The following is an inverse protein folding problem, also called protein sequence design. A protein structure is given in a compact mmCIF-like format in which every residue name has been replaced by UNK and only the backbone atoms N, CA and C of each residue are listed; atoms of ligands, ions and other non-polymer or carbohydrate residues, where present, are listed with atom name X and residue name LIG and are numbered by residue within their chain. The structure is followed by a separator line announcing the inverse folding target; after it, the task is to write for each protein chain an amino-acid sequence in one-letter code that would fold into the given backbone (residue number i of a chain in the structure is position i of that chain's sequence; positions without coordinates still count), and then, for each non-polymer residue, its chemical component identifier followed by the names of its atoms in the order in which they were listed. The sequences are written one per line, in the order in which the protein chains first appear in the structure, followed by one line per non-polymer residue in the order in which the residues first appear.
data_IF_625635249635
#
_entry.id   IF_625635249635
#
_cell.length_a   1.000
_cell.length_b   1.000
_cell.length_c   1.000
_cell.angle_alpha   90.00
_cell.angle_beta   90.00
_cell.angle_gamma   90.00
#
_symmetry.space_group_name_H-M   'P 1'
#
loop_
_entity.id
_entity.type
_entity.pdbx_description
1 polymer ?
#
# COMPACT_ATOMS: atom_id res chain seq x y z
N UNK A 1 -37.20 9.58 3.99
CA UNK A 1 -35.78 8.82 3.78
C UNK A 1 -35.19 9.63 2.40
N UNK A 2 -33.89 10.01 2.76
CA UNK A 2 -33.40 10.65 1.82
C UNK A 2 -33.01 9.78 0.32
N UNK A 3 -32.85 9.66 -0.78
CA UNK A 3 -32.63 8.81 -1.57
C UNK A 3 -31.62 9.90 -2.36
N UNK A 4 -30.41 8.68 -2.47
CA UNK A 4 -29.55 8.93 -3.17
C UNK A 4 -29.17 8.07 -4.36
N UNK A 5 -28.89 8.27 -5.66
CA UNK A 5 -28.34 7.47 -6.71
C UNK A 5 -26.97 7.73 -6.88
N UNK A 6 -25.46 6.28 -6.67
CA UNK A 6 -24.20 6.65 -6.62
C UNK A 6 -24.26 5.55 -7.83
N UNK A 7 -22.78 6.62 -8.77
CA UNK A 7 -22.51 5.96 -10.05
C UNK A 7 -21.00 5.85 -9.45
N UNK A 8 -20.54 4.51 -9.54
CA UNK A 8 -19.08 4.54 -9.70
C UNK A 8 -18.37 4.04 -10.94
N UNK A 9 -17.70 5.27 -11.51
CA UNK A 9 -17.33 5.83 -12.75
C UNK A 9 -15.31 5.29 -12.35
N UNK A 10 -15.52 4.12 -11.72
CA UNK A 10 -13.68 4.05 -11.44
C UNK A 10 -13.62 2.63 -12.64
N UNK A 11 -11.84 3.32 -13.48
CA UNK A 11 -11.52 2.58 -14.42
C UNK A 11 -10.02 2.28 -13.59
N UNK A 12 -10.00 0.71 -13.68
CA UNK A 12 -8.69 0.54 -13.47
C UNK A 12 -7.31 1.01 -14.58
N UNK A 13 -5.97 1.14 -13.86
CA UNK A 13 -5.03 1.84 -14.73
C UNK A 13 -5.31 3.08 -14.88
N UNK A 14 -6.65 3.80 -14.33
CA UNK A 14 -6.65 5.62 -15.31
C UNK A 14 -5.64 6.13 -14.16
N UNK A 15 -4.86 7.27 -14.97
CA UNK A 15 -4.03 7.98 -14.23
C UNK A 15 -4.78 9.42 -14.39
N UNK A 16 -4.13 10.41 -13.76
CA UNK A 16 -5.30 11.88 -12.99
C UNK A 16 -5.73 12.51 -14.09
N UNK A 17 -5.04 12.42 -15.71
CA UNK A 17 -5.20 12.66 -16.81
C UNK A 17 -7.00 12.17 -17.67
N UNK A 18 -6.37 10.95 -17.31
CA UNK A 18 -7.54 9.99 -17.95
C UNK A 18 -8.75 10.42 -16.96
N UNK A 19 -8.35 10.60 -15.38
CA UNK A 19 -9.69 10.82 -14.86
C UNK A 19 -10.07 12.25 -15.15
N UNK A 20 -9.09 13.60 -15.52
CA UNK A 20 -10.01 14.59 -15.98
C UNK A 20 -10.65 14.22 -16.97
N UNK A 21 -10.47 13.72 -18.05
CA UNK A 21 -11.02 12.92 -19.39
C UNK A 21 -11.99 12.62 -19.23
N UNK A 22 -12.34 11.85 -18.64
CA UNK A 22 -13.54 11.24 -17.91
C UNK A 22 -15.11 12.08 -17.08
N UNK A 23 -14.32 12.79 -16.41
CA UNK A 23 -14.53 13.95 -16.15
C UNK A 23 -15.68 14.80 -16.83
N UNK A 24 -14.39 15.73 -17.91
CA UNK A 24 -15.11 16.43 -19.02
C UNK A 24 -16.21 15.94 -20.09
N UNK A 25 -15.95 14.67 -20.18
CA UNK A 25 -16.85 13.74 -21.53
C UNK A 25 -18.09 12.81 -20.79
N UNK A 26 -17.74 12.46 -19.69
CA UNK A 26 -18.69 11.27 -19.18
C UNK A 26 -19.71 11.94 -17.86
N UNK A 27 -18.92 12.45 -16.77
CA UNK A 27 -19.51 12.51 -15.47
C UNK A 27 -20.28 13.94 -15.30
N UNK A 28 -19.79 14.64 -16.01
CA UNK A 28 -19.93 16.08 -16.18
C UNK A 28 -21.85 15.66 -16.71
N UNK A 29 -22.25 15.19 -17.84
CA UNK A 29 -22.99 14.96 -18.69
C UNK A 29 -24.26 13.67 -17.81
N UNK A 30 -24.17 13.15 -16.42
CA UNK A 30 -24.66 12.76 -15.56
C UNK A 30 -25.49 13.86 -14.65
N UNK A 31 -24.94 14.91 -14.51
CA UNK A 31 -25.09 16.28 -13.35
C UNK A 31 -25.26 15.86 -12.08
N UNK A 32 -24.12 15.69 -11.75
CA UNK A 32 -24.19 15.10 -10.24
C UNK A 32 -24.32 15.88 -9.42
N UNK A 33 -24.30 16.32 -8.04
CA UNK A 33 -24.19 17.16 -6.94
C UNK A 33 -22.89 16.61 -6.87
N UNK A 34 -22.38 15.77 -6.05
CA UNK A 34 -21.08 15.71 -5.93
C UNK A 34 -20.69 14.66 -6.33
N UNK A 35 -18.76 15.12 -6.40
CA UNK A 35 -18.12 14.27 -7.22
C UNK A 35 -16.67 13.88 -6.51
N UNK A 36 -16.36 12.13 -6.12
CA UNK A 36 -15.31 11.69 -5.52
C UNK A 36 -14.51 11.48 -6.39
N UNK A 37 -12.93 12.14 -5.96
CA UNK A 37 -12.00 11.36 -7.14
C UNK A 37 -11.19 11.04 -6.80
N UNK A 38 -10.99 9.95 -6.86
CA UNK A 38 -9.97 9.36 -6.20
C UNK A 38 -8.66 8.27 -7.43
N UNK A 39 -7.96 9.48 -7.73
CA UNK A 39 -6.66 8.99 -8.71
C UNK A 39 -5.67 9.04 -7.95
N UNK A 40 -4.22 8.58 -7.79
CA UNK A 40 -3.26 8.31 -7.42
C UNK A 40 -2.54 7.01 -7.24
N UNK A 41 -3.50 6.01 -7.74
CA UNK A 41 -2.83 4.50 -7.74
C UNK A 41 -1.82 3.98 -8.55
N UNK A 42 -1.97 4.72 -10.22
CA UNK A 42 -1.24 4.38 -11.18
C UNK A 42 -0.39 5.30 -11.56
N UNK A 43 -0.10 6.41 -11.02
CA UNK A 43 0.59 7.73 -10.96
C UNK A 43 2.31 7.32 -10.50
N UNK A 44 2.31 6.57 -9.59
CA UNK A 44 3.53 6.09 -9.30
C UNK A 44 4.55 5.21 -9.58
N UNK A 45 3.56 4.15 -10.43
CA UNK A 45 4.07 3.36 -11.22
C UNK A 45 4.94 3.62 -12.33
N UNK A 46 6.45 2.60 -12.42
CA UNK A 46 6.93 3.20 -13.68
C UNK A 46 6.07 2.78 -14.89
N UNK A 47 5.99 3.60 -15.41
CA UNK A 47 5.32 3.38 -17.36
C UNK A 47 6.48 3.47 -17.81
N UNK A 48 7.13 2.72 -18.43
CA UNK A 48 7.95 2.45 -19.27
C UNK A 48 7.75 4.00 -20.79
N UNK A 49 6.85 4.54 -20.56
CA UNK A 49 6.24 5.14 -21.87
C UNK A 49 5.27 6.27 -20.85
N UNK A 50 5.27 7.46 -21.07
CA UNK A 50 5.03 8.95 -20.44
C UNK A 50 3.02 9.00 -20.93
N UNK A 51 1.91 8.77 -20.10
CA UNK A 51 0.66 8.73 -21.00
C UNK A 51 0.37 9.75 -21.73
N UNK A 52 1.07 10.97 -21.70
CA UNK A 52 0.42 12.47 -22.40
C UNK A 52 1.23 11.88 -23.77
N UNK A 53 1.96 11.11 -24.28
CA UNK A 53 2.47 10.68 -25.37
C UNK A 53 1.80 9.53 -25.69
N UNK A 54 0.82 8.48 -25.12
CA UNK A 54 0.32 7.37 -25.45
C UNK A 54 -1.09 8.49 -25.97
N UNK A 55 -0.81 9.24 -26.72
CA UNK A 55 -1.64 9.56 -28.22
C UNK A 55 -1.97 8.30 -29.12
N UNK A 56 -4.23 8.16 -29.11
CA UNK A 56 -4.38 7.37 -30.29
C UNK A 56 -3.91 8.14 -31.66
N UNK A 57 -2.91 7.63 -32.02
CA UNK A 57 -2.41 7.29 -33.61
C UNK A 57 -1.34 8.30 -33.97
N UNK A 58 -0.78 8.17 -33.79
CA UNK A 58 0.90 8.44 -35.22
C UNK A 58 2.21 7.34 -34.98
N UNK A 59 1.58 6.22 -35.25
CA UNK A 59 2.67 5.57 -35.78
C UNK A 59 2.78 5.36 -37.09
N UNK A 60 3.78 5.99 -37.94
CA UNK A 60 4.44 5.54 -39.42
C UNK A 60 4.13 3.61 -39.03
N UNK A 61 2.87 3.31 -40.65
CA UNK A 61 3.29 1.57 -40.48
C UNK A 61 3.91 1.38 -40.79
N UNK A 62 4.43 0.68 -39.55
CA UNK A 62 5.43 -0.64 -39.44
C UNK A 62 5.09 -2.04 -40.07
N UNK A 63 5.54 -2.65 -41.47
CA UNK A 63 4.79 -3.79 -41.63
C UNK A 63 4.78 -4.91 -41.03
N UNK A 64 5.89 -4.71 -39.79
CA UNK A 64 5.93 -5.74 -38.84
C UNK A 64 4.58 -6.09 -37.48
N UNK A 65 4.64 -4.68 -37.34
CA UNK A 65 3.42 -4.06 -36.26
C UNK A 65 1.84 -4.16 -37.01
N UNK A 66 1.70 -3.93 -38.10
CA UNK A 66 0.61 -4.96 -38.95
C UNK A 66 0.72 -6.29 -38.97
N UNK A 67 1.53 -6.88 -39.44
CA UNK A 67 1.49 -8.77 -39.41
C UNK A 67 1.45 -8.70 -37.96
N UNK A 68 2.40 -8.20 -36.76
CA UNK A 68 1.77 -8.63 -35.56
C UNK A 68 0.64 -8.70 -35.19
N UNK A 69 -0.50 -7.19 -35.80
CA UNK A 69 -1.35 -7.01 -35.56
C UNK A 69 -2.59 -7.94 -35.50
N UNK A 70 -2.11 -8.54 -37.26
CA UNK A 70 -2.89 -9.69 -37.26
C UNK A 70 -2.86 -11.03 -36.73
N UNK A 71 -1.46 -11.43 -36.48
CA UNK A 71 -1.56 -12.08 -35.91
C UNK A 71 -1.93 -12.73 -34.46
N UNK A 72 -1.67 -11.45 -33.44
CA UNK A 72 -2.39 -11.73 -32.53
C UNK A 72 -3.97 -11.04 -32.35
N UNK A 73 -4.54 -10.98 -33.30
CA UNK A 73 -5.93 -11.06 -33.52
C UNK A 73 -6.26 -12.80 -33.83
N UNK A 74 -5.67 -13.39 -33.89
CA UNK A 74 -5.97 -14.76 -34.52
C UNK A 74 -5.76 -15.62 -32.76
N UNK A 75 -6.57 -16.19 -32.33
CA UNK A 75 -7.32 -17.28 -31.41
C UNK A 75 -6.29 -18.33 -31.36
N UNK A 76 -5.43 -18.52 -32.86
CA UNK A 76 -4.72 -20.11 -32.69
C UNK A 76 -3.41 -19.64 -32.24
N UNK A 77 -3.54 -18.21 -32.89
CA UNK A 77 -1.62 -17.37 -32.49
C UNK A 77 -1.73 -16.58 -31.08
N UNK A 78 -2.73 -16.48 -30.26
CA UNK A 78 -2.93 -16.48 -28.94
C UNK A 78 -2.39 -17.81 -27.94
N UNK A 79 -3.00 -19.31 -28.67
CA UNK A 79 -3.10 -20.09 -27.97
C UNK A 79 -1.63 -20.49 -28.08
N UNK A 80 -0.81 -20.92 -29.22
CA UNK A 80 0.24 -20.80 -29.49
C UNK A 80 1.33 -20.26 -28.48
N UNK A 81 1.51 -18.70 -28.62
CA UNK A 81 1.61 -17.96 -27.45
C UNK A 81 1.50 -18.50 -26.17
N UNK A 82 0.55 -18.43 -25.76
CA UNK A 82 0.62 -19.33 -24.61
C UNK A 82 0.91 -20.52 -24.45
N UNK A 83 0.90 -21.63 -25.29
CA UNK A 83 1.35 -22.61 -25.18
C UNK A 83 3.20 -22.92 -25.07
N UNK A 84 3.94 -21.41 -25.50
CA UNK A 84 5.34 -21.17 -25.83
C UNK A 84 5.43 -20.67 -24.11
N UNK A 85 4.60 -19.89 -23.90
CA UNK A 85 4.45 -18.93 -23.04
C UNK A 85 4.85 -20.21 -21.58
N UNK A 86 3.76 -21.07 -21.75
CA UNK A 86 3.81 -22.07 -20.47
C UNK A 86 5.12 -23.24 -20.37
N UNK A 87 5.56 -23.32 -21.74
CA UNK A 87 6.80 -23.74 -21.46
C UNK A 87 7.98 -23.44 -20.90
N UNK A 88 7.92 -21.70 -21.34
CA UNK A 88 9.06 -20.88 -20.84
C UNK A 88 9.10 -20.16 -19.54
N UNK A 89 7.63 -20.40 -18.92
CA UNK A 89 7.28 -19.53 -17.80
C UNK A 89 7.68 -20.52 -16.40
N UNK A 90 8.86 -19.83 -16.07
CA UNK A 90 8.99 -20.75 -14.44
C UNK A 90 8.34 -19.30 -14.00
N UNK A 91 7.75 -20.50 -12.48
CA UNK A 91 7.09 -19.89 -11.56
C UNK A 91 8.39 -19.13 -10.77
N UNK A 92 8.09 -17.81 -10.22
CA UNK A 92 9.20 -17.35 -9.63
C UNK A 92 9.07 -18.17 -8.16
N UNK A 93 10.42 -17.80 -7.96
CA UNK A 93 10.40 -18.33 -6.36
C UNK A 93 9.84 -17.36 -5.15
N UNK A 94 9.55 -17.96 -4.11
CA UNK A 94 9.04 -16.83 -3.47
C UNK A 94 10.04 -15.74 -2.89
N UNK A 95 11.75 -16.66 -2.64
CA UNK A 95 12.80 -15.76 -2.30
C UNK A 95 12.99 -14.78 -3.74
N UNK A 96 12.78 -14.72 -4.84
CA UNK A 96 13.23 -14.13 -5.73
C UNK A 96 11.56 -12.96 -5.28
N UNK A 97 10.41 -12.95 -5.18
CA UNK A 97 9.52 -12.82 -4.98
C UNK A 97 9.66 -11.48 -3.93
N UNK A 98 10.48 -11.96 -2.46
CA UNK A 98 10.82 -11.27 -1.56
C UNK A 98 12.24 -9.79 -2.03
N UNK A 99 12.93 -10.28 -2.77
CA UNK A 99 14.03 -9.58 -3.35
C UNK A 99 13.62 -8.41 -4.31
N UNK A 100 12.31 -9.07 -4.82
CA UNK A 100 12.15 -7.41 -5.83
C UNK A 100 11.06 -6.75 -5.23
N UNK A 101 10.37 -7.75 -4.10
CA UNK A 101 9.36 -6.57 -3.35
C UNK A 101 10.64 -5.79 -1.98
N UNK A 102 11.92 -6.40 -1.48
CA UNK A 102 12.42 -5.51 -0.88
C UNK A 102 13.19 -4.38 -1.58
N UNK A 103 13.37 -4.52 -3.51
CA UNK A 103 14.09 -3.59 -4.36
C UNK A 103 13.09 -2.47 -4.56
N UNK A 104 11.48 -2.75 -3.97
CA UNK A 104 10.48 -1.71 -4.34
C UNK A 104 10.24 -1.19 -3.27
N UNK A 105 10.41 -1.75 -2.08
CA UNK A 105 10.37 -0.83 -0.91
C UNK A 105 11.49 0.10 -1.03
N UNK A 106 12.77 -0.18 -1.46
CA UNK A 106 13.97 0.69 -1.38
C UNK A 106 13.90 1.75 -2.57
N UNK A 107 12.60 1.71 -3.68
CA UNK A 107 12.57 2.62 -4.85
C UNK A 107 11.29 3.67 -3.93
N UNK A 108 10.51 3.28 -3.38
CA UNK A 108 9.84 3.99 -2.57
C UNK A 108 10.52 5.21 -1.90
N UNK A 109 11.23 4.48 -1.09
CA UNK A 109 12.31 5.46 -0.60
C UNK A 109 12.84 6.12 -0.84
N UNK A 110 13.92 5.74 -1.98
CA UNK A 110 14.05 6.81 -2.69
C UNK A 110 13.37 7.63 -3.26
N UNK A 111 12.50 7.64 -4.30
CA UNK A 111 11.49 8.28 -4.33
C UNK A 111 11.05 9.76 -3.36
N UNK A 112 10.89 9.32 -2.26
CA UNK A 112 10.42 10.07 -1.22
C UNK A 112 11.91 10.65 -0.71
N UNK A 113 13.03 10.36 -0.99
CA UNK A 113 14.06 10.55 -0.16
C UNK A 113 15.29 12.15 -0.78
N UNK A 114 14.23 12.94 -1.17
CA UNK A 114 14.48 14.80 -1.35
C UNK A 114 15.19 14.44 -3.20
N UNK A 115 15.14 13.44 -4.54
CA UNK A 115 15.32 12.72 -5.01
C UNK A 115 14.40 12.60 -6.47
N UNK A 116 13.04 13.45 -6.24
CA UNK A 116 12.21 12.92 -6.75
C UNK A 116 12.13 13.25 -8.39
N UNK A 117 13.34 14.41 -8.96
CA UNK A 117 13.18 14.74 -10.17
C UNK A 117 14.08 13.78 -10.83
N UNK A 118 14.92 12.79 -10.70
CA UNK A 118 15.54 11.72 -10.92
C UNK A 118 14.26 10.90 -11.76
N UNK A 119 13.04 10.61 -10.72
CA UNK A 119 12.58 9.44 -11.00
C UNK A 119 11.20 10.20 -12.00
N UNK A 120 10.83 11.76 -12.39
CA UNK A 120 10.06 12.31 -13.08
C UNK A 120 9.88 11.88 -14.00
N UNK A 121 10.93 11.18 -14.85
CA UNK A 121 10.74 10.94 -16.29
C UNK A 121 10.14 9.69 -16.14
N UNK A 122 10.07 8.83 -15.21
CA UNK A 122 10.24 7.24 -15.51
C UNK A 122 8.66 7.19 -14.61
N UNK A 123 7.85 8.35 -14.00
CA UNK A 123 7.04 8.66 -13.68
C UNK A 123 5.25 8.51 -14.43
N UNK A 124 4.27 8.02 -14.79
CA UNK A 124 3.47 8.04 -15.66
C UNK A 124 2.71 9.49 -15.47
N UNK A 125 2.94 10.25 -14.54
CA UNK A 125 2.14 11.63 -14.44
C UNK A 125 3.44 12.54 -14.08
N UNK A 126 4.36 13.66 -14.22
CA UNK A 126 4.98 14.56 -13.25
C UNK A 126 4.09 15.00 -11.93
N UNK A 127 4.38 15.47 -11.06
CA UNK A 127 4.00 16.03 -10.07
C UNK A 127 3.06 17.43 -9.96
N UNK A 128 3.77 17.84 -11.00
CA UNK A 128 3.03 19.25 -11.95
C UNK A 128 2.17 19.25 -12.60
N UNK A 129 2.00 17.81 -13.31
CA UNK A 129 0.77 17.76 -13.79
C UNK A 129 -0.41 16.94 -13.62
N UNK A 130 0.14 16.35 -12.54
CA UNK A 130 -0.57 15.62 -11.50
C UNK A 130 -1.64 16.98 -11.15
N UNK A 131 -1.22 17.91 -9.95
CA UNK A 131 -1.45 19.09 -9.59
C UNK A 131 -2.13 19.77 -10.43
N UNK A 132 -1.78 20.19 -11.97
CA UNK A 132 -2.56 20.77 -12.95
C UNK A 132 -3.86 19.81 -13.18
N UNK A 133 -4.02 19.13 -13.10
CA UNK A 133 -5.19 17.78 -13.44
C UNK A 133 -6.38 17.93 -12.50
N UNK A 134 -5.53 17.50 -11.04
CA UNK A 134 -6.44 18.11 -9.64
C UNK A 134 -6.80 19.34 -9.97
N UNK A 135 -6.61 20.16 -10.08
CA UNK A 135 -6.67 21.57 -10.09
C UNK A 135 -7.78 22.22 -11.11
N UNK A 136 -7.59 21.33 -12.40
CA UNK A 136 -8.60 21.88 -13.53
C UNK A 136 -9.72 20.77 -13.31
N UNK A 137 -9.89 19.84 -12.53
CA UNK A 137 -10.92 19.30 -12.17
C UNK A 137 -12.21 19.82 -11.17
N UNK A 138 -11.74 20.40 -10.41
CA UNK A 138 -11.60 20.89 -9.42
C UNK A 138 -12.38 22.12 -9.91
N UNK A 139 -12.15 23.14 -10.63
CA UNK A 139 -12.41 24.41 -11.54
C UNK A 139 -13.65 23.91 -12.54
N UNK A 140 -13.29 22.86 -13.17
CA UNK A 140 -14.71 21.98 -13.91
C UNK A 140 -15.92 21.93 -12.93
N UNK A 141 -15.56 21.28 -12.12
CA UNK A 141 -16.59 20.88 -11.04
C UNK A 141 -17.62 21.99 -10.45
N UNK A 142 -16.56 23.51 -9.99
CA UNK A 142 -16.83 24.41 -9.34
C UNK A 142 -18.31 25.22 -10.80
N UNK A 143 -17.56 25.00 -11.90
CA UNK A 143 -18.00 26.13 -12.78
C UNK A 143 -19.65 25.57 -13.25
N UNK A 144 -19.55 24.47 -12.83
CA UNK A 144 -21.16 23.53 -12.74
C UNK A 144 -21.81 24.07 -11.53
N UNK A 145 -21.24 24.46 -10.23
CA UNK A 145 -22.10 24.40 -9.06
C UNK A 145 -21.92 22.84 -8.57
N UNK A 146 -20.98 21.85 -8.89
CA UNK A 146 -20.63 20.33 -8.35
C UNK A 146 -19.82 20.51 -7.22
N UNK A 147 -20.20 19.87 -6.13
CA UNK A 147 -18.86 19.77 -4.70
C UNK A 147 -17.96 18.46 -5.31
N UNK A 148 -17.23 18.87 -4.72
CA UNK A 148 -15.87 18.30 -4.89
C UNK A 148 -14.94 17.54 -3.45
N UNK A 149 -15.03 15.78 -3.96
CA UNK A 149 -14.44 15.48 -2.72
C UNK A 149 -12.72 14.59 -2.77
N UNK A 150 -11.58 15.14 -2.58
CA UNK A 150 -10.53 14.81 -3.08
C UNK A 150 -10.79 13.35 -2.56
N UNK A 151 -10.21 11.87 -2.84
CA UNK A 151 -9.53 10.93 -2.16
C UNK A 151 -8.30 10.16 -2.76
N UNK A 152 -7.20 10.30 -1.61
CA UNK A 152 -6.02 9.64 -1.58
C UNK A 152 -6.35 7.89 -1.51
N UNK A 153 -6.61 7.53 -2.32
CA UNK A 153 -6.85 5.77 -1.98
C UNK A 153 -5.53 5.27 -2.35
N UNK A 154 -4.47 5.46 -2.00
CA UNK A 154 -2.98 4.64 -2.19
C UNK A 154 -2.68 4.52 -1.09
N UNK A 155 -1.85 3.91 -0.37
CA UNK A 155 -1.28 3.63 1.19
C UNK A 155 0.31 3.61 1.33
N UNK A 156 0.74 4.47 0.49
CA UNK A 156 1.75 5.27 0.78
C UNK A 156 1.76 6.64 1.20
N UNK A 157 2.03 6.60 2.45
CA UNK A 157 1.89 7.59 3.55
C UNK A 157 2.74 8.68 2.88
N UNK A 158 4.24 8.49 2.36
CA UNK A 158 5.17 9.52 2.34
C UNK A 158 4.93 9.59 0.97
N UNK A 159 3.89 9.20 0.41
CA UNK A 159 4.02 9.47 -1.40
C UNK A 159 4.13 11.09 -1.16
N UNK A 160 4.73 11.36 -2.68
CA UNK A 160 4.82 12.73 -3.28
C UNK A 160 3.12 13.46 -3.78
N UNK A 161 2.73 11.97 -4.11
CA UNK A 161 1.56 12.81 -4.64
C UNK A 161 0.48 13.15 -3.32
N UNK A 162 0.41 12.07 -2.67
CA UNK A 162 -0.13 12.93 -1.35
C UNK A 162 0.24 14.19 -0.63
N UNK A 163 1.41 14.52 -1.07
CA UNK A 163 1.67 15.81 -0.38
C UNK A 163 0.87 16.62 -1.09
N UNK A 164 1.14 16.64 -2.93
CA UNK A 164 0.00 17.48 -3.95
C UNK A 164 -1.31 17.72 -3.23
N UNK A 165 -1.92 16.23 -3.37
CA UNK A 165 -3.38 16.60 -3.07
C UNK A 165 -3.48 17.19 -1.63
N UNK A 166 -2.57 16.76 -0.57
CA UNK A 166 -2.57 18.29 0.87
C UNK A 166 -2.57 19.71 0.37
N UNK A 167 -1.71 19.82 -0.41
CA UNK A 167 -1.78 21.34 -0.96
C UNK A 167 -2.82 21.53 -1.57
N UNK A 168 -3.44 21.10 -2.43
CA UNK A 168 -4.19 21.19 -3.16
C UNK A 168 -6.05 21.71 -2.55
N UNK A 169 -5.64 20.21 -1.18
CA UNK A 169 -7.41 20.42 -0.64
C UNK A 169 -6.76 21.83 0.67
N UNK A 170 -5.44 22.23 0.66
CA UNK A 170 -5.79 23.32 1.55
C UNK A 170 -5.66 24.43 0.75
N UNK A 171 -5.34 24.95 -0.31
CA UNK A 171 -5.03 25.97 -1.48
C UNK A 171 -6.31 26.27 -1.78
N UNK A 172 -7.29 25.23 -2.11
CA UNK A 172 -8.47 25.27 -2.61
C UNK A 172 -9.53 24.83 -1.47
N UNK A 173 -9.33 24.47 -0.57
CA UNK A 173 -10.55 24.57 0.35
C UNK A 173 -11.23 23.05 -0.41
N UNK A 174 -11.19 22.75 -0.68
CA UNK A 174 -11.58 21.13 -0.67
C UNK A 174 -10.88 20.17 -0.33
N UNK A 175 -12.16 19.06 0.94
CA UNK A 175 -12.25 17.69 1.81
C UNK A 175 -11.19 17.06 1.04
N UNK A 176 -10.36 16.65 1.23
CA UNK A 176 -8.88 15.18 1.59
C UNK A 176 -9.56 14.61 2.06
N UNK A 177 -9.54 12.87 2.00
CA UNK A 177 -9.89 11.91 2.69
C UNK A 177 -8.63 10.85 2.28
N UNK A 178 -7.60 10.60 3.38
CA UNK A 178 -6.83 10.33 2.99
C UNK A 178 -6.41 8.67 3.58
N UNK A 179 -6.50 7.51 2.85
CA UNK A 179 -6.99 6.63 3.04
C UNK A 179 -5.95 5.94 3.90
N UNK A 180 -4.57 6.30 3.62
CA UNK A 180 -3.27 5.68 3.83
C UNK A 180 -2.84 6.01 5.67
N UNK A 181 -3.77 7.73 6.14
CA UNK A 181 -3.50 7.87 7.67
C UNK A 181 -4.95 6.85 7.88
N UNK A 182 -5.99 6.74 7.59
CA UNK A 182 -6.86 6.09 7.93
C UNK A 182 -6.72 4.79 8.91
N UNK A 183 -6.07 4.07 7.35
CA UNK A 183 -5.85 2.55 7.19
C UNK A 183 -4.47 2.26 8.18
N UNK A 184 -3.45 3.25 8.49
CA UNK A 184 -2.37 2.64 9.63
C UNK A 184 -2.89 3.23 11.17
N UNK A 185 -3.66 4.30 10.91
CA UNK A 185 -3.84 4.53 11.90
C UNK A 185 -5.12 3.58 13.12
N UNK A 186 -6.28 2.68 12.10
CA UNK A 186 -6.91 1.80 12.25
C UNK A 186 -5.88 0.56 12.98
N UNK A 187 -4.95 0.06 11.85
CA UNK A 187 -4.06 -1.08 12.23
C UNK A 187 -3.56 -0.62 13.56
N UNK A 188 -2.98 0.39 13.70
CA UNK A 188 -1.78 0.56 15.17
C UNK A 188 -3.07 0.56 15.90
N UNK A 189 -4.00 1.03 15.61
CA UNK A 189 -5.17 0.70 17.17
C UNK A 189 -5.02 -0.61 17.43
N UNK A 190 -5.38 -1.56 16.59
CA UNK A 190 -5.25 -3.14 16.64
C UNK A 190 -4.62 -3.23 17.13
N UNK A 191 -3.13 -3.37 16.59
CA UNK A 191 -1.75 -3.82 17.75
C UNK A 191 -1.60 -3.31 19.21
N UNK A 192 -1.74 -2.17 19.57
CA UNK A 192 -2.27 -1.80 21.06
C UNK A 192 -2.88 -2.26 21.57
N UNK A 193 -4.47 -2.68 20.75
CA UNK A 193 -5.17 -3.60 21.44
C UNK A 193 -4.61 -4.72 22.02
N UNK A 194 -4.13 -5.43 20.66
CA UNK A 194 -3.94 -6.79 20.70
C UNK A 194 -2.81 -6.57 22.08
N UNK A 195 -1.92 -5.54 21.84
CA UNK A 195 -1.05 -5.72 23.12
C UNK A 195 -1.60 -5.21 24.71
N UNK A 196 -2.52 -4.74 24.89
CA UNK A 196 -3.09 -4.26 25.81
C UNK A 196 -4.05 -5.47 26.40
N UNK A 197 -4.43 -6.48 25.40
CA UNK A 197 -5.15 -7.43 25.93
C UNK A 197 -4.68 -8.72 26.21
N UNK A 198 -2.91 -8.67 26.07
CA UNK A 198 -2.07 -10.02 26.24
C UNK A 198 -1.49 -9.26 27.08
N UNK A 199 -2.03 -7.92 27.45
CA UNK A 199 -0.92 -7.15 28.92
C UNK A 199 0.92 -7.62 28.64
N UNK A 200 1.28 -6.86 27.32
CA UNK A 200 2.32 -7.16 26.70
C UNK A 200 2.98 -5.86 25.53
N UNK A 201 2.50 -5.13 26.49
CA UNK A 201 2.75 -3.45 26.04
C UNK A 201 4.34 -3.06 26.49
N UNK A 202 4.86 -2.51 25.59
CA UNK A 202 6.55 -2.57 26.12
C UNK A 202 6.80 -1.45 26.75
N UNK A 203 7.66 -1.76 27.58
CA UNK A 203 8.14 -1.24 28.52
C UNK A 203 9.03 0.00 28.37
N UNK A 204 8.51 0.92 28.48
CA UNK A 204 9.58 2.49 28.26
C UNK A 204 11.34 2.31 28.63
N UNK A 205 12.20 2.30 27.48
CA UNK A 205 13.72 1.75 27.72
C UNK A 205 13.97 3.46 28.46
N UNK A 206 14.52 2.83 29.91
CA UNK A 206 15.50 4.17 29.66
C UNK A 206 16.56 4.75 28.56
N UNK A 207 16.42 5.99 28.82
CA UNK A 207 17.33 7.30 27.83
C UNK A 207 18.68 7.14 28.55
N UNK A 208 19.43 6.08 27.68
CA UNK A 208 20.91 6.34 27.63
C UNK A 208 22.00 6.81 26.28
N UNK A 209 22.60 7.60 25.82
CA UNK A 209 23.17 8.07 24.95
C UNK A 209 24.13 6.98 24.23
N UNK A 210 23.45 6.61 23.54
CA UNK A 210 23.52 5.06 22.52
C UNK A 210 23.95 6.06 20.91
N UNK A 211 25.17 5.36 20.78
CA UNK A 211 25.49 5.68 19.17
C UNK A 211 25.81 4.12 18.79
N UNK A 212 25.40 3.08 19.41
CA UNK A 212 25.51 1.49 18.78
C UNK A 212 23.75 0.59 18.13
N UNK A 213 24.62 0.11 18.07
CA UNK A 213 23.48 -1.30 17.27
C UNK A 213 22.04 -0.95 18.67
N UNK A 214 21.22 -1.13 17.66
CA UNK A 214 19.57 -1.11 18.38
C UNK A 214 19.44 -2.59 18.27
N UNK A 215 18.60 -3.25 19.54
CA UNK A 215 17.63 -4.42 19.48
C UNK A 215 16.37 -4.25 19.12
N UNK A 216 16.18 -4.78 18.21
CA UNK A 216 14.92 -4.90 17.78
C UNK A 216 13.86 -5.96 18.16
N UNK A 217 12.99 -6.41 18.42
CA UNK A 217 12.26 -7.67 19.18
C UNK A 217 10.75 -7.39 18.12
N UNK A 218 11.24 -8.31 17.67
CA UNK A 218 9.99 -8.94 16.30
C UNK A 218 8.90 -10.22 17.79
N UNK A 219 7.50 -10.12 17.34
CA UNK A 219 6.68 -10.52 17.72
C UNK A 219 4.98 -10.75 16.91
N UNK A 220 5.21 -12.25 17.18
CA UNK A 220 4.16 -12.55 16.24
C UNK A 220 2.97 -13.52 16.81
N UNK A 221 1.89 -13.06 17.14
CA UNK A 221 1.00 -14.30 17.26
C UNK A 221 0.49 -15.23 16.82
N UNK A 222 0.50 -16.10 17.44
CA UNK A 222 -0.24 -17.62 17.01
C UNK A 222 -1.57 -17.28 16.74
N UNK A 223 -2.31 -16.88 17.85
CA UNK A 223 -3.91 -16.96 17.77
C UNK A 223 -4.16 -18.63 17.89
N UNK A 224 -4.83 -18.74 16.70
CA UNK A 224 -5.59 -20.14 16.74
C UNK A 224 -4.74 -21.42 15.85
N UNK A 225 -3.38 -20.67 15.43
CA UNK A 225 -2.90 -21.42 14.61
C UNK A 225 -2.19 -22.44 15.65
N UNK A 226 -2.48 -23.92 14.81
CA UNK A 226 -1.16 -25.04 15.58
C UNK A 226 -0.15 -24.86 15.26
N UNK A 227 1.01 -25.13 16.45
CA UNK A 227 2.36 -24.32 15.75
C UNK A 227 3.01 -25.57 16.12
N UNK A 228 3.16 -27.07 15.67
CA UNK A 228 3.75 -28.01 16.14
C UNK A 228 5.51 -27.79 16.24
N UNK A 229 6.00 -27.36 15.48
CA UNK A 229 7.68 -26.94 16.03
C UNK A 229 7.94 -25.57 16.48
N UNK A 230 8.20 -24.30 15.58
CA UNK A 230 8.19 -23.12 15.90
C UNK A 230 7.54 -22.70 14.77
N UNK A 231 7.31 -21.05 15.26
CA UNK A 231 7.23 -20.10 14.46
C UNK A 231 8.23 -19.48 14.01
N UNK A 232 8.99 -19.31 12.66
CA UNK A 232 9.80 -18.60 12.39
C UNK A 232 9.80 -17.22 11.61
N UNK A 233 11.15 -16.32 11.60
CA UNK A 233 11.27 -15.36 10.94
C UNK A 233 12.35 -15.47 9.59
N UNK A 234 12.04 -15.10 8.57
CA UNK A 234 12.77 -15.32 7.32
C UNK A 234 12.74 -13.70 6.46
N UNK A 235 14.02 -13.02 6.15
CA UNK A 235 14.33 -11.85 5.42
C UNK A 235 15.66 -11.69 5.02
N UNK A 236 15.62 -10.40 4.72
CA UNK A 236 16.62 -9.89 3.59
C UNK A 236 17.86 -9.54 4.01
N UNK A 237 18.06 -10.02 5.41
CA UNK A 237 19.33 -9.71 6.11
C UNK A 237 20.46 -10.93 6.81
N UNK A 238 21.26 -11.39 7.16
CA UNK A 238 21.70 -12.38 7.91
C UNK A 238 21.31 -12.82 9.03
N UNK A 239 21.11 -11.75 9.84
CA UNK A 239 20.36 -11.77 11.04
C UNK A 239 19.09 -12.42 11.14
N UNK A 240 17.89 -12.31 9.96
CA UNK A 240 17.13 -12.69 9.57
C UNK A 240 16.93 -14.00 8.30
N UNK A 241 18.31 -14.29 8.28
CA UNK A 241 18.53 -16.03 7.60
C UNK A 241 18.77 -15.42 5.83
N UNK A 242 18.87 -14.20 5.82
CA UNK A 242 19.38 -14.12 4.42
C UNK A 242 18.17 -15.03 3.18
N UNK A 243 17.02 -14.61 3.25
CA UNK A 243 15.98 -15.18 2.84
C UNK A 243 15.95 -17.02 2.92
N UNK A 244 16.87 -17.47 3.41
CA UNK A 244 16.40 -18.95 3.55
C UNK A 244 15.04 -19.48 4.95
N UNK A 245 14.00 -19.69 4.84
CA UNK A 245 12.91 -20.13 5.18
C UNK A 245 13.29 -21.33 6.52
N UNK A 246 12.60 -21.14 7.32
CA UNK A 246 12.19 -21.92 8.54
C UNK A 246 13.76 -22.22 9.68
N UNK A 247 14.47 -21.59 9.20
CA UNK A 247 16.10 -21.17 9.66
C UNK A 247 16.27 -20.31 11.01
N UNK A 248 15.46 -19.47 11.13
CA UNK A 248 15.59 -18.22 12.20
C UNK A 248 14.13 -18.16 13.40
N UNK A 249 14.59 -19.24 14.31
CA UNK A 249 13.08 -19.93 15.08
C UNK A 249 13.08 -18.83 16.32
N UNK A 250 11.44 -18.68 16.15
CA UNK A 250 10.94 -17.70 17.22
C UNK A 250 10.67 -18.50 18.48
N UNK A 251 10.62 -17.64 19.59
CA UNK A 251 10.48 -18.31 20.65
C UNK A 251 9.20 -17.80 21.58
N UNK A 252 7.93 -19.16 22.62
CA UNK A 252 7.17 -18.19 23.35
C UNK A 252 7.54 -18.83 24.69
N UNK A 253 8.50 -18.85 25.00
CA UNK A 253 9.75 -19.24 26.64
C UNK A 253 10.06 -18.19 27.30
N UNK A 254 9.67 -17.23 27.30
CA UNK A 254 10.15 -15.81 28.14
C UNK A 254 12.05 -16.23 27.58
N UNK A 255 12.10 -16.12 26.20
CA UNK A 255 13.16 -15.74 26.15
C UNK A 255 13.65 -14.95 24.76
N UNK A 256 14.53 -14.81 24.86
CA UNK A 256 14.78 -13.73 23.00
C UNK A 256 14.26 -12.89 22.18
N UNK A 257 14.01 -12.35 23.65
CA UNK A 257 12.85 -10.79 23.38
C UNK A 257 11.25 -11.57 23.90
N UNK A 258 11.36 -12.61 24.00
CA UNK A 258 10.01 -13.07 24.46
C UNK A 258 9.52 -12.08 25.88
N UNK A 259 8.12 -11.95 26.15
CA UNK A 259 7.94 -10.79 26.86
C UNK A 259 7.16 -11.63 27.94
N UNK A 260 6.92 -12.64 28.00
CA UNK A 260 5.58 -14.43 28.69
C UNK A 260 5.80 -14.95 28.22
N UNK A 261 6.43 -16.17 28.33
CA UNK A 261 6.35 -17.72 28.09
C UNK A 261 4.88 -18.11 27.63
N UNK A 262 4.57 -19.25 27.32
CA UNK A 262 3.06 -19.69 26.74
C UNK A 262 1.94 -18.54 26.27
N UNK A 263 1.93 -17.51 25.80
CA UNK A 263 0.71 -16.81 25.21
C UNK A 263 0.64 -16.52 24.15
N UNK A 264 1.12 -17.31 23.11
CA UNK A 264 1.21 -17.42 22.25
C UNK A 264 1.84 -16.28 20.97
N UNK A 265 2.42 -15.37 21.84
CA UNK A 265 3.27 -14.49 21.07
C UNK A 265 4.99 -14.60 20.84
N UNK A 266 5.06 -15.55 20.08
CA UNK A 266 6.10 -15.86 19.38
C UNK A 266 7.24 -14.45 18.98
N UNK A 267 8.47 -14.80 19.60
CA UNK A 267 9.50 -13.39 19.65
C UNK A 267 10.99 -13.99 19.20
N UNK A 268 11.35 -13.22 18.64
CA UNK A 268 12.97 -13.04 18.17
C UNK A 268 13.21 -11.99 18.17
N UNK A 269 14.43 -11.46 18.75
CA UNK A 269 15.10 -10.50 18.68
C UNK A 269 16.99 -10.43 18.11
N UNK A 270 17.18 -9.25 17.89
CA UNK A 270 18.55 -8.84 17.17
C UNK A 270 18.85 -7.56 16.86
N UNK A 271 19.90 -7.37 16.94
CA UNK A 271 20.87 -5.96 17.11
C UNK A 271 20.87 -5.89 15.61
N UNK A 272 20.77 -4.36 15.41
CA UNK A 272 21.28 -3.71 13.87
C UNK A 272 21.94 -2.46 14.13
N UNK A 273 22.06 -2.17 12.98
CA UNK A 273 22.92 -0.54 12.89
C UNK A 273 21.77 0.52 12.55
N UNK A 274 21.78 1.60 13.27
CA UNK A 274 20.51 2.70 12.90
C UNK A 274 20.75 2.78 11.05
N UNK A 275 19.36 2.58 10.29
CA UNK A 275 19.48 2.98 8.98
C UNK A 275 19.71 1.57 8.33
N UNK A 276 19.43 0.80 8.85
CA UNK A 276 19.65 -0.83 8.03
C UNK A 276 17.93 -1.01 7.92
N UNK A 277 17.95 -1.49 6.51
CA UNK A 277 16.39 -1.74 5.83
C UNK A 277 16.14 -3.12 5.69
N UNK A 278 15.33 -3.50 6.56
CA UNK A 278 14.84 -4.91 6.88
C UNK A 278 13.43 -5.08 6.05
N UNK A 279 13.25 -6.22 5.70
CA UNK A 279 12.54 -6.60 4.98
C UNK A 279 11.79 -8.60 5.03
N UNK A 280 11.08 -8.76 5.66
CA UNK A 280 10.53 -9.98 6.30
C UNK A 280 9.37 -10.56 6.11
N UNK A 281 9.09 -11.50 6.15
CA UNK A 281 7.67 -12.67 6.73
C UNK A 281 8.14 -13.67 7.43
N UNK A 282 7.00 -14.00 8.12
CA UNK A 282 7.06 -15.22 9.15
C UNK A 282 6.59 -16.70 7.91
N UNK A 283 7.19 -17.77 8.93
CA UNK A 283 6.51 -19.34 7.82
C UNK A 283 6.43 -19.87 9.45
N UNK A 284 5.39 -20.56 9.57
CA UNK A 284 4.94 -22.09 10.50
C UNK A 284 6.00 -23.51 10.49
N UNK A 285 6.79 -23.63 11.56
CA UNK A 285 7.12 -25.09 11.38
C UNK A 285 7.14 -26.01 10.22
N UNK A 286 7.79 -25.69 8.91
CA UNK A 286 8.63 -26.11 7.88
C UNK A 286 9.45 -26.19 7.69
N UNK A 287 10.20 -27.39 7.04
CA UNK A 287 11.52 -27.53 6.97
C UNK A 287 13.05 -26.45 6.63
N UNK A 288 13.90 -26.32 6.84
CA UNK A 288 14.86 -25.35 6.63
C UNK A 288 15.02 -25.04 5.42
N UNK A 289 15.11 -23.96 4.61
CA UNK A 289 15.23 -23.61 3.41
C UNK A 289 14.12 -24.02 2.44
N UNK A 290 13.15 -24.55 2.66
CA UNK A 290 12.04 -24.85 2.48
C UNK A 290 10.92 -23.82 2.31
N UNK A 291 10.36 -23.60 1.59
CA UNK A 291 9.18 -22.56 1.84
C UNK A 291 7.46 -23.48 2.04
N UNK A 292 7.86 -23.42 3.05
CA UNK A 292 6.11 -24.26 4.35
C UNK A 292 5.87 -23.69 4.76
N UNK A 293 5.00 -24.02 5.56
CA UNK A 293 4.12 -23.04 6.25
C UNK A 293 3.87 -21.56 6.27
N UNK A 294 4.27 -21.06 5.06
CA UNK A 294 4.03 -19.70 4.74
C UNK A 294 3.04 -18.89 5.47
N UNK A 295 2.95 -17.91 6.02
CA UNK A 295 2.43 -16.51 6.43
C UNK A 295 2.03 -16.33 5.21
N UNK A 296 0.45 -15.49 5.16
CA UNK A 296 0.02 -14.70 4.65
C UNK A 296 1.59 -13.53 3.61
N UNK A 297 1.58 -13.73 2.29
CA UNK A 297 2.31 -13.46 1.12
C UNK A 297 2.66 -11.84 1.14
N UNK A 298 2.54 -11.29 2.76
CA UNK A 298 2.56 -9.55 2.76
C UNK A 298 4.56 -9.38 3.30
N UNK A 299 5.13 -8.83 2.84
CA UNK A 299 6.38 -8.31 3.18
C UNK A 299 6.40 -6.97 3.57
N UNK A 300 7.06 -7.45 5.21
CA UNK A 300 6.84 -6.53 6.36
C UNK A 300 7.84 -5.84 5.95
N UNK A 301 8.48 -4.21 5.89
CA UNK A 301 9.62 -3.84 5.60
C UNK A 301 9.63 -2.01 6.50
N UNK A 302 10.55 -2.39 7.07
CA UNK A 302 11.16 -0.56 7.85
C UNK A 302 12.33 -0.60 7.59
N UNK A 303 12.54 0.80 7.88
CA UNK A 303 14.53 1.04 8.28
C UNK A 303 14.29 1.09 9.84
N UNK A 304 15.52 0.81 10.94
CA UNK A 304 15.78 0.61 11.69
C UNK A 304 16.22 2.34 12.36
N UNK A 305 15.13 2.71 12.82
CA UNK A 305 15.35 4.44 12.91
C UNK A 305 16.20 4.53 14.45
N UNK A 306 16.61 5.09 14.83
CA UNK A 306 17.24 5.48 16.40
C UNK A 306 16.59 6.61 16.72
N UNK A 307 15.42 6.45 17.27
CA UNK A 307 14.44 7.10 18.04
C UNK A 307 14.61 7.23 19.27
N UNK A 308 15.09 8.55 19.79
CA UNK A 308 15.37 9.39 21.31
C UNK A 308 16.23 8.36 21.86
N UNK A 309 17.09 8.14 21.57
CA UNK A 309 18.06 7.04 22.71
C UNK A 309 17.77 5.76 22.78
N UNK A 310 16.38 4.87 22.42
CA UNK A 310 16.16 3.67 22.46
C UNK A 310 17.33 3.01 21.70
N UNK A 311 17.44 1.93 22.92
CA UNK A 311 18.88 1.32 22.68
C UNK A 311 17.31 -0.54 22.12
N UNK A 312 16.19 -0.68 22.91
CA UNK A 312 15.42 -1.52 22.18
C UNK A 312 14.10 -0.99 21.57
N UNK A 313 14.05 -1.49 20.48
CA UNK A 313 12.83 -0.96 19.23
C UNK A 313 11.69 -2.21 19.88
N UNK A 314 10.47 -2.54 19.99
CA UNK A 314 9.59 -3.67 19.99
C UNK A 314 8.65 -3.12 18.54
N UNK A 315 8.88 -4.07 17.86
CA UNK A 315 7.91 -4.07 16.52
C UNK A 315 6.38 -4.35 16.53
N UNK A 316 5.12 -3.99 17.11
CA UNK A 316 4.25 -4.24 16.98
C UNK A 316 3.73 -5.87 16.92
N UNK A 317 3.04 -6.09 17.70
CA UNK A 317 2.61 -7.46 17.91
C UNK A 317 1.71 -7.90 16.45
N UNK A 318 2.36 -8.57 15.51
CA UNK A 318 1.51 -8.41 14.43
C UNK A 318 0.84 -10.58 14.59
N UNK A 319 -0.29 -10.76 13.67
CA UNK A 319 -0.74 -11.97 13.61
C UNK A 319 -0.25 -12.78 12.62
N UNK A 320 0.09 -13.99 12.95
CA UNK A 320 -0.33 -15.12 11.46
C UNK A 320 -1.13 -15.51 11.07
N UNK A 321 -1.16 -15.48 9.45
CA UNK A 321 -2.22 -15.69 8.64
C UNK A 321 -3.17 -14.36 8.73
N UNK A 322 -2.91 -13.17 9.15
CA UNK A 322 -3.40 -12.17 8.80
C UNK A 322 -3.05 -10.71 8.55
N UNK A 323 -3.42 -9.65 7.98
CA UNK A 323 -2.99 -8.26 7.74
C UNK A 323 -3.95 -7.47 7.89
N UNK A 324 -3.86 -6.55 8.94
CA UNK A 324 -4.93 -5.89 9.66
C UNK A 324 -5.45 -4.64 8.66
N UNK A 325 -6.85 -4.40 8.14
CA UNK A 325 -7.17 -3.54 7.09
C UNK A 325 -7.20 -4.11 5.93
N UNK A 326 -5.90 -4.87 5.40
CA UNK A 326 -5.60 -5.08 4.38
C UNK A 326 -6.49 -6.48 3.51
N UNK A 327 -6.55 -6.49 2.39
CA UNK A 327 -7.08 -8.08 1.74
C UNK A 327 -5.65 -8.43 1.21
N UNK A 328 -4.97 -7.85 0.28
CA UNK A 328 -3.41 -7.74 0.05
C UNK A 328 -2.60 -6.58 -0.08
N UNK A 329 -1.31 -6.42 -0.60
CA UNK A 329 -0.26 -5.59 -0.33
C UNK A 329 -1.10 -4.00 -1.25
N UNK A 330 -2.07 -4.23 -1.89
CA UNK A 330 -2.51 -2.94 -2.61
C UNK A 330 -4.06 -2.18 -2.35
N UNK A 331 -4.38 -3.43 -1.86
CA UNK A 331 -6.28 -3.49 -1.39
C UNK A 331 -6.62 -3.74 0.10
N UNK A 332 -7.32 -2.84 0.51
CA UNK A 332 -8.09 -3.06 1.87
C UNK A 332 -8.75 -4.19 2.21
N UNK A 333 -8.90 -4.95 3.10
CA UNK A 333 -10.36 -5.62 2.88
C UNK A 333 -11.63 -5.25 3.47
N UNK A 334 -12.64 -5.84 3.63
CA UNK A 334 -14.05 -4.88 3.62
C UNK A 334 -13.99 -4.35 5.14
N UNK A 335 -13.34 -4.47 5.98
CA UNK A 335 -13.16 -3.63 7.17
C UNK A 335 -12.64 -2.19 7.16
N UNK A 336 -11.61 -2.40 6.17
CA UNK A 336 -10.76 -1.02 5.14
C UNK A 336 -12.03 -0.38 4.73
N UNK A 337 -12.31 -0.67 3.90
CA UNK A 337 -12.89 -0.33 3.00
C UNK A 337 -14.22 0.43 3.53
N UNK A 338 -15.14 -0.22 4.56
CA UNK A 338 -15.88 0.29 5.50
C UNK A 338 -15.41 1.89 6.14
N UNK A 339 -14.20 1.53 6.60
CA UNK A 339 -13.41 2.75 6.95
C UNK A 339 -13.54 3.97 6.34
N UNK A 340 -12.84 3.57 5.30
CA UNK A 340 -12.88 4.55 4.17
C UNK A 340 -14.15 5.30 3.87
N UNK A 341 -15.14 4.43 3.79
CA UNK A 341 -16.32 4.83 3.34
C UNK A 341 -17.25 6.21 4.15
N UNK A 342 -17.50 5.53 5.65
CA UNK A 342 -17.76 6.14 6.53
C UNK A 342 -16.73 7.41 6.87
N UNK A 343 -15.43 7.84 6.50
CA UNK A 343 -14.84 8.69 5.99
C UNK A 343 -15.31 10.06 5.30
N UNK A 344 -15.25 9.34 3.95
CA UNK A 344 -16.08 9.71 2.64
C UNK A 344 -17.36 10.50 3.07
N UNK A 345 -18.20 9.36 4.08
CA UNK A 345 -19.45 10.38 4.52
C UNK A 345 -19.74 10.84 5.04
N UNK A 346 -18.48 11.15 6.15
CA UNK A 346 -18.66 12.31 7.14
C UNK A 346 -18.29 13.71 6.77
N UNK A 347 -17.49 13.59 5.06
CA UNK A 347 -16.87 14.58 4.59
C UNK A 347 -17.83 14.93 4.14
N UNK A 348 -18.82 14.16 3.18
CA UNK A 348 -20.17 14.50 2.65
C UNK A 348 -21.66 15.11 3.38
N UNK A 349 -20.96 15.08 4.27
CA UNK A 349 -22.90 15.39 5.70
C UNK A 349 -22.24 16.95 6.14
N UNK A 350 -20.71 17.14 5.78
CA UNK A 350 -20.79 18.42 6.03
C UNK A 350 -20.30 19.81 4.70
N UNK A 351 -21.05 18.81 3.35
CA UNK A 351 -21.18 19.83 2.42
C UNK A 351 -22.06 20.11 2.46
N UNK A 352 -22.62 21.60 1.75
CA UNK A 352 -24.09 22.81 2.30
C UNK A 352 -25.03 21.69 1.23
N UNK A 353 -24.58 21.43 -0.18
CA UNK A 353 -25.33 20.67 -1.28
C UNK A 353 -26.19 19.58 -0.40
N UNK A 354 -25.33 18.66 0.09
CA UNK A 354 -25.91 17.29 0.06
C UNK A 354 -26.61 17.77 1.95
N UNK A 355 -26.21 18.55 2.76
CA UNK A 355 -27.12 19.56 3.87
C UNK A 355 -28.37 19.71 3.58
N UNK A 356 -28.28 20.74 2.50
CA UNK A 356 -29.71 20.89 1.73
C UNK A 356 -30.68 20.17 1.43
N UNK A 357 -30.28 19.23 0.56
CA UNK A 357 -30.84 17.97 0.19
C UNK A 357 -31.35 16.93 1.39
N UNK A 358 -30.39 16.68 2.43
CA UNK A 358 -30.98 16.33 3.68
C UNK A 358 -32.13 16.92 4.46
N UNK A 359 -32.06 18.26 4.62
CA UNK A 359 -33.24 19.01 4.96
C UNK A 359 -34.52 19.09 4.22
N UNK A 360 -34.16 19.40 2.87
CA UNK A 360 -35.56 19.49 1.78
C UNK A 360 -36.00 17.96 2.33
N UNK A 361 -35.60 17.11 2.57
CA UNK A 361 -35.62 15.29 2.54
C UNK A 361 -36.69 14.92 3.89
N UNK A 362 -36.63 16.03 4.78
CA UNK A 362 -37.00 15.91 6.25
C UNK A 362 -38.62 16.37 6.50
#
# INVERSE_FOLDING_TARGET
EANFEVFNLGVAGYSSIQGLRLLKTRVLDLNPDVVVVAVAMNEPHMAGVDDKHASPGEESINLVQTLSSLLNKSEFFKLLRYWALLLTWKPRSISEYLEDKSYNATWRQEVTGNDFNKFEPWMRDSLRDYDNYHREMIKVARSRNISIVLLYNEFWRDSPYLKVLQRISRDERVPLVDSSALIAGAQKRIEEELEKKLDLQPRKSQRDNAHGEIEVVFRLFADKWSVPKAMYIVGNHPKLGNLAPNKIAMYDDGTHGDQRAGDHVWSYSATFAPGTKLSYIYTDSGEEGKWEGLDVPHIRSFTVEAKNGEQKLYRPIESFGKIYMHADPWHTNAVGYQLIARALLDNLRKNEQVKDYLRQAK
#
